data_IF_954373303363
#
_entry.id   IF_954373303363
#
_cell.length_a   1.000
_cell.length_b   1.000
_cell.length_c   1.000
_cell.angle_alpha   90.00
_cell.angle_beta   90.00
_cell.angle_gamma   90.00
#
_symmetry.space_group_name_H-M   'P 1'
#
loop_
_entity.id
_entity.type
_entity.pdbx_description
1 polymer ?
#
# COMPACT_ATOMS: atom_id res chain seq x y z
N UNK A 1 -20.52 11.51 26.31
CA UNK A 1 -19.10 12.31 26.37
C UNK A 1 -18.14 11.54 26.34
N UNK A 2 -17.14 11.24 25.20
CA UNK A 2 -15.99 10.28 25.73
C UNK A 2 -14.91 11.17 25.85
N UNK A 3 -14.46 10.61 26.77
CA UNK A 3 -12.64 10.80 27.31
C UNK A 3 -11.77 10.12 26.77
N UNK A 4 -10.95 11.04 25.64
CA UNK A 4 -9.65 10.46 24.77
C UNK A 4 -8.19 10.62 25.18
N UNK A 5 -7.60 10.01 25.82
CA UNK A 5 -6.57 10.69 26.40
C UNK A 5 -5.35 10.69 25.25
N UNK A 6 -4.54 11.54 25.16
CA UNK A 6 -3.83 12.10 23.95
C UNK A 6 -2.11 11.34 24.44
N UNK A 7 -2.31 10.80 23.35
CA UNK A 7 -1.45 9.66 23.00
C UNK A 7 0.34 10.30 23.50
N UNK A 8 0.78 11.88 23.13
CA UNK A 8 1.81 12.45 23.15
C UNK A 8 2.02 13.40 24.63
N UNK A 9 0.77 13.67 25.23
CA UNK A 9 0.80 14.13 26.31
C UNK A 9 0.27 13.70 27.85
N UNK A 10 -0.20 13.21 27.20
CA UNK A 10 -1.19 12.19 28.40
C UNK A 10 -2.35 13.17 28.94
N UNK A 11 -2.59 14.12 28.04
CA UNK A 11 -4.08 15.07 28.40
C UNK A 11 -5.00 14.29 28.15
N UNK A 12 -6.20 15.00 29.02
CA UNK A 12 -7.43 14.39 28.99
C UNK A 12 -8.38 14.74 28.20
N UNK A 13 -9.15 14.49 27.36
CA UNK A 13 -10.16 15.02 26.38
C UNK A 13 -11.28 14.60 26.44
N UNK A 14 -12.58 15.56 27.15
CA UNK A 14 -13.99 15.23 26.47
C UNK A 14 -14.18 15.75 25.67
N UNK A 15 -14.54 14.66 24.59
CA UNK A 15 -15.07 15.07 22.96
C UNK A 15 -17.09 14.76 23.23
N UNK A 16 -17.72 15.49 22.43
CA UNK A 16 -19.13 14.83 22.56
C UNK A 16 -18.93 13.69 21.40
N UNK A 17 -19.87 12.79 21.68
CA UNK A 17 -19.90 11.78 20.61
C UNK A 17 -19.56 12.03 19.06
N UNK A 18 -20.95 12.82 18.93
CA UNK A 18 -21.23 13.51 17.55
C UNK A 18 -20.12 13.86 16.49
N UNK A 19 -18.74 14.11 17.95
CA UNK A 19 -17.14 14.58 16.68
C UNK A 19 -16.56 13.38 16.69
N UNK A 20 -16.50 12.23 17.31
CA UNK A 20 -15.80 11.04 17.31
C UNK A 20 -15.23 11.04 15.77
N UNK A 21 -15.43 11.47 14.64
CA UNK A 21 -15.06 11.68 13.53
C UNK A 21 -14.99 12.05 12.92
N UNK A 22 -14.47 13.63 13.46
CA UNK A 22 -13.91 14.67 12.91
C UNK A 22 -12.31 14.88 13.70
N UNK A 23 -11.52 14.87 12.91
CA UNK A 23 -10.28 15.49 13.63
C UNK A 23 -9.89 16.62 14.39
N UNK A 24 -9.26 16.26 15.65
CA UNK A 24 -9.14 17.36 16.63
C UNK A 24 -7.69 18.14 16.89
N UNK A 25 -7.25 18.75 17.54
CA UNK A 25 -6.13 19.08 17.67
C UNK A 25 -5.88 19.07 19.52
N UNK A 26 -4.86 18.77 19.79
CA UNK A 26 -5.23 18.81 21.55
C UNK A 26 -4.58 20.06 21.83
N UNK A 27 -5.11 20.82 23.25
CA UNK A 27 -5.26 21.98 23.35
C UNK A 27 -3.76 21.89 24.19
N UNK A 28 -3.31 20.93 24.55
CA UNK A 28 -1.85 20.56 25.50
C UNK A 28 -0.48 20.81 24.73
N UNK A 29 -0.96 19.98 23.62
CA UNK A 29 0.15 19.77 22.62
C UNK A 29 0.59 19.87 20.90
N UNK A 30 -0.85 20.64 20.60
CA UNK A 30 -1.18 20.99 19.24
C UNK A 30 -0.87 19.84 18.37
N UNK A 31 -0.59 18.63 18.58
CA UNK A 31 -0.86 17.18 17.44
C UNK A 31 -2.49 17.51 17.40
N UNK A 32 -2.04 16.88 16.06
CA UNK A 32 -3.39 16.41 15.32
C UNK A 32 -4.21 14.59 16.18
N UNK A 33 -5.58 14.73 16.97
CA UNK A 33 -5.80 13.59 17.30
C UNK A 33 -6.48 12.82 16.26
N UNK A 34 -6.14 11.61 15.54
CA UNK A 34 -6.86 10.90 14.58
C UNK A 34 -8.01 9.79 15.29
N UNK A 35 -8.94 10.11 15.82
CA UNK A 35 -9.85 9.55 16.87
C UNK A 35 -10.08 7.82 15.56
N UNK A 36 -9.67 6.57 16.19
CA UNK A 36 -9.81 5.70 15.44
C UNK A 36 -11.47 4.95 15.98
N UNK A 37 -12.59 4.79 15.35
CA UNK A 37 -13.48 4.33 15.85
C UNK A 37 -13.80 3.19 16.55
N UNK A 38 -13.78 3.16 18.10
CA UNK A 38 -14.04 1.98 18.68
C UNK A 38 -15.04 1.44 18.39
N UNK A 39 -15.31 -0.09 18.10
CA UNK A 39 -16.30 -0.74 17.62
C UNK A 39 -17.19 -0.84 18.95
N UNK A 40 -18.58 -0.37 19.80
CA UNK A 40 -19.13 -1.02 20.44
C UNK A 40 -19.37 -2.32 20.73
N UNK A 41 -18.93 -2.81 21.44
CA UNK A 41 -19.29 -4.25 22.31
C UNK A 41 -20.83 -3.96 23.19
N UNK A 42 -21.56 -4.75 22.46
CA UNK A 42 -22.82 -4.72 23.46
C UNK A 42 -22.78 -5.31 24.56
N UNK A 43 -23.75 -4.72 25.31
CA UNK A 43 -24.51 -5.82 26.80
C UNK A 43 -24.52 -4.75 27.66
N UNK A 44 -25.78 -4.29 28.17
CA UNK A 44 -26.14 -4.03 29.06
C UNK A 44 -27.94 -4.13 29.02
N UNK A 45 -29.12 -4.69 28.91
CA UNK A 45 -30.41 -4.44 29.55
C UNK A 45 -30.43 -3.75 30.62
N UNK A 46 -31.02 -2.85 30.73
CA UNK A 46 -31.98 -2.26 32.22
C UNK A 46 -33.22 -2.02 32.02
N UNK A 47 -34.19 -3.26 32.80
CA UNK A 47 -36.06 -2.82 32.66
C UNK A 47 -35.88 -1.88 33.76
N UNK A 48 -37.24 -0.86 33.23
CA UNK A 48 -38.10 -0.50 34.39
C UNK A 48 -39.15 -0.62 33.56
N UNK A 49 -41.07 -0.99 34.26
CA UNK A 49 -41.98 -0.97 33.44
C UNK A 49 -42.76 0.10 33.47
N UNK A 50 -43.83 0.38 33.10
CA UNK A 50 -45.32 1.30 33.19
C UNK A 50 -45.81 0.78 32.22
N UNK A 51 -47.62 0.32 32.77
CA UNK A 51 -48.60 -0.34 32.08
C UNK A 51 -49.26 -0.09 31.44
N UNK A 52 -50.11 -0.60 30.88
CA UNK A 52 -51.60 -0.84 30.37
C UNK A 52 -51.95 -0.17 29.03
N UNK A 53 -52.71 -0.80 28.30
CA UNK A 53 -53.90 -0.95 27.75
C UNK A 53 -54.05 -0.85 25.98
N UNK A 54 -54.25 -1.77 25.65
CA UNK A 54 -55.39 -2.03 24.54
C UNK A 54 -55.41 -3.58 24.15
N UNK A 55 -56.49 -4.26 24.52
CA UNK A 55 -56.75 -5.76 23.50
C UNK A 55 -57.16 -5.96 21.81
N UNK A 56 -57.13 -7.36 22.11
CA UNK A 56 -57.64 -7.91 20.77
C UNK A 56 -56.61 -8.06 19.53
N UNK A 57 -57.12 -8.84 18.25
CA UNK A 57 -57.36 -10.27 18.59
C UNK A 57 -56.46 -11.46 17.71
N UNK A 58 -56.54 -12.34 18.22
CA UNK A 58 -55.19 -13.64 17.76
C UNK A 58 -55.53 -13.81 16.23
N UNK A 59 -54.02 -13.96 15.56
CA UNK A 59 -53.93 -14.69 14.16
C UNK A 59 -52.60 -15.88 14.58
N UNK A 60 -53.01 -17.05 14.39
CA UNK A 60 -51.70 -18.12 14.36
C UNK A 60 -51.43 -18.35 13.27
N UNK A 61 -50.07 -17.69 13.55
CA UNK A 61 -48.97 -18.38 12.27
C UNK A 61 -47.79 -19.05 12.99
N UNK A 62 -47.66 -20.39 13.34
CA UNK A 62 -46.32 -21.34 13.55
C UNK A 62 -45.59 -21.28 12.64
N UNK A 63 -44.48 -20.43 12.94
CA UNK A 63 -43.07 -20.93 12.05
C UNK A 63 -41.75 -21.37 13.19
N UNK A 64 -41.03 -22.49 12.98
CA UNK A 64 -40.04 -22.46 13.79
C UNK A 64 -38.56 -21.48 13.70
N UNK A 65 -38.71 -20.84 15.11
CA UNK A 65 -37.62 -20.05 15.48
C UNK A 65 -36.42 -21.29 15.25
N UNK A 66 -35.32 -21.08 14.66
CA UNK A 66 -33.76 -21.85 14.57
C UNK A 66 -32.96 -20.61 15.36
N UNK A 67 -33.06 -20.73 16.61
CA UNK A 67 -31.83 -19.75 17.81
C UNK A 67 -31.12 -20.75 17.49
N UNK A 68 -30.00 -20.67 16.77
CA UNK A 68 -28.49 -21.36 17.10
C UNK A 68 -27.52 -20.29 17.27
N UNK A 69 -27.87 -20.11 18.87
CA UNK A 69 -26.94 -19.48 19.98
C UNK A 69 -25.40 -20.69 20.07
N UNK A 70 -24.73 -20.64 19.20
CA UNK A 70 -23.13 -21.13 19.64
C UNK A 70 -22.83 -20.33 20.69
N UNK A 71 -22.91 -20.99 21.85
CA UNK A 71 -22.13 -20.89 22.99
C UNK A 71 -20.50 -21.32 23.23
N UNK A 72 -19.72 -20.06 22.42
CA UNK A 72 -18.42 -20.61 22.16
C UNK A 72 -17.96 -20.91 23.67
N UNK A 73 -17.33 -22.30 24.08
CA UNK A 73 -16.83 -22.30 25.01
C UNK A 73 -15.82 -21.24 25.89
N UNK A 74 -16.10 -21.12 27.72
CA UNK A 74 -15.22 -20.34 27.96
C UNK A 74 -13.87 -20.54 27.92
N UNK A 75 -13.27 -21.98 27.78
CA UNK A 75 -11.95 -21.95 27.35
C UNK A 75 -11.50 -21.24 25.91
N UNK A 76 -12.56 -21.26 25.02
CA UNK A 76 -12.11 -20.31 23.60
C UNK A 76 -11.96 -18.86 23.78
N UNK A 77 -12.74 -18.30 24.33
CA UNK A 77 -12.58 -17.00 25.12
C UNK A 77 -11.37 -16.82 25.82
N UNK A 78 -10.62 -17.68 26.52
CA UNK A 78 -9.49 -17.40 27.33
C UNK A 78 -8.23 -17.27 26.53
N UNK A 79 -8.45 -18.56 25.37
CA UNK A 79 -7.17 -18.68 24.29
C UNK A 79 -7.09 -17.30 23.35
N UNK A 80 -8.47 -16.89 23.11
CA UNK A 80 -8.12 -15.45 22.08
C UNK A 80 -7.67 -15.04 22.95
N UNK A 81 -8.61 -14.56 24.30
CA UNK A 81 -7.83 -13.04 25.15
C UNK A 81 -6.31 -13.33 25.26
N UNK A 82 -5.72 -14.38 25.35
CA UNK A 82 -4.55 -14.83 25.55
C UNK A 82 -3.60 -14.30 24.37
N UNK A 83 -4.22 -14.47 23.09
CA UNK A 83 -3.80 -14.50 21.67
C UNK A 83 -3.25 -13.22 22.03
N UNK A 84 -4.01 -11.53 21.99
CA UNK A 84 -4.55 -10.88 21.65
C UNK A 84 -3.86 -9.93 22.62
N UNK A 85 -3.57 -10.67 24.01
CA UNK A 85 -2.89 -9.78 24.94
C UNK A 85 -1.09 -10.06 24.31
N UNK A 86 -0.91 -11.65 23.42
CA UNK A 86 0.56 -11.33 22.88
C UNK A 86 0.51 -10.63 22.28
N UNK A 87 0.21 -10.63 21.25
CA UNK A 87 -0.26 -9.61 19.94
C UNK A 87 0.51 -7.95 20.46
N UNK A 88 -0.81 -7.57 21.19
CA UNK A 88 -0.32 -6.46 21.61
C UNK A 88 0.94 -5.91 22.48
N UNK A 89 1.46 -7.04 23.26
CA UNK A 89 2.61 -6.83 23.52
C UNK A 89 3.69 -6.91 22.67
N UNK A 90 3.61 -7.66 21.73
CA UNK A 90 4.58 -8.02 20.48
C UNK A 90 4.63 -6.25 19.81
N UNK A 91 3.29 -5.64 19.36
CA UNK A 91 3.34 -4.33 18.77
C UNK A 91 3.88 -3.72 19.73
N UNK A 92 3.52 -3.62 20.74
CA UNK A 92 4.25 -2.61 21.85
C UNK A 92 6.14 -2.81 21.69
N UNK A 93 6.43 -4.13 22.09
CA UNK A 93 7.96 -4.22 21.87
C UNK A 93 8.49 -3.56 20.65
N UNK A 94 7.63 -3.91 19.32
CA UNK A 94 8.45 -3.18 18.24
C UNK A 94 8.56 -1.66 18.15
N UNK A 95 7.45 -1.26 18.84
CA UNK A 95 7.48 0.35 19.17
C UNK A 95 8.54 0.93 20.05
N UNK A 96 8.71 0.16 21.07
CA UNK A 96 9.92 0.60 21.97
C UNK A 96 11.49 0.75 21.54
N UNK A 97 11.94 -0.55 20.42
CA UNK A 97 12.80 -0.81 20.21
C UNK A 97 13.39 0.02 18.85
N UNK A 98 12.29 0.71 17.91
CA UNK A 98 12.30 1.43 17.00
C UNK A 98 12.17 2.88 17.08
N UNK A 99 11.79 2.97 18.50
CA UNK A 99 11.93 4.44 19.17
C UNK A 99 13.22 4.93 19.27
N UNK A 100 14.32 3.77 19.93
CA UNK A 100 15.70 4.05 20.53
C UNK A 100 16.42 4.09 19.30
N UNK A 101 16.20 3.41 18.28
CA UNK A 101 17.46 3.58 16.79
C UNK A 101 16.96 4.76 16.38
N UNK A 102 15.90 5.28 16.07
CA UNK A 102 15.68 6.74 15.46
C UNK A 102 16.08 8.02 16.17
N UNK A 103 16.68 7.75 17.92
CA UNK A 103 17.35 8.35 18.74
C UNK A 103 18.39 8.87 18.18
N UNK A 104 19.57 7.70 18.50
CA UNK A 104 20.96 7.75 18.02
C UNK A 104 21.20 8.10 16.81
N UNK A 105 20.40 8.14 15.49
CA UNK A 105 20.70 8.65 14.15
C UNK A 105 20.84 10.25 14.09
N UNK A 106 19.33 10.68 14.69
CA UNK A 106 19.70 11.99 15.14
C UNK A 106 20.73 12.87 15.98
N UNK A 107 21.39 12.09 16.89
CA UNK A 107 22.91 12.65 17.47
C UNK A 107 24.12 12.51 16.58
N UNK A 108 23.99 11.58 15.69
CA UNK A 108 25.21 11.33 14.68
C UNK A 108 25.44 12.78 13.74
N UNK A 109 23.88 13.22 13.23
CA UNK A 109 23.48 13.77 12.10
C UNK A 109 24.07 15.48 12.73
N UNK A 110 24.39 15.56 13.93
CA UNK A 110 24.14 16.83 14.65
C UNK A 110 26.03 17.13 14.82
N UNK A 111 26.73 16.74 14.74
CA UNK A 111 28.39 16.59 14.93
C UNK A 111 28.86 16.72 13.47
N UNK A 112 28.53 16.87 12.39
CA UNK A 112 29.43 17.19 11.57
C UNK A 112 29.30 18.69 10.62
N UNK A 113 28.96 19.74 11.79
CA UNK A 113 28.64 21.22 10.94
C UNK A 113 29.91 21.86 12.10
N UNK A 114 31.11 21.63 11.75
CA UNK A 114 32.30 22.29 11.93
C UNK A 114 33.47 22.39 11.34
N UNK A 115 33.77 23.18 10.32
CA UNK A 115 34.45 22.95 9.34
C UNK A 115 34.97 24.39 9.28
N UNK A 116 36.10 24.87 9.64
CA UNK A 116 36.61 26.43 9.30
C UNK A 116 36.60 27.04 7.73
N UNK A 117 35.90 28.30 8.20
CA UNK A 117 36.32 29.01 6.56
C UNK A 117 37.53 29.36 6.18
N UNK A 118 37.92 28.57 5.14
CA UNK A 118 39.44 29.21 4.17
C UNK A 118 38.58 29.84 3.35
N UNK A 119 39.42 31.29 3.10
CA UNK A 119 39.33 32.27 2.01
C UNK A 119 39.78 31.74 0.84
N UNK A 120 39.20 30.76 -0.63
CA UNK A 120 40.23 30.58 -1.39
C UNK A 120 39.73 31.63 -2.63
N UNK A 121 41.37 32.27 -2.91
CA UNK A 121 41.48 32.87 -4.02
C UNK A 121 40.83 32.22 -5.59
N UNK A 122 40.03 33.21 -6.09
CA UNK A 122 39.30 32.52 -7.40
C UNK A 122 40.35 32.35 -8.42
N UNK A 123 40.85 31.02 -8.76
CA UNK A 123 41.44 30.48 -10.67
C UNK A 123 40.62 30.31 -11.44
N UNK A 124 39.85 31.01 -12.50
CA UNK A 124 39.14 30.18 -13.32
C UNK A 124 40.22 29.06 -14.34
N UNK A 125 39.58 28.52 -13.71
CA UNK A 125 39.96 26.87 -14.37
C UNK A 125 38.85 26.79 -15.54
N UNK A 126 38.92 27.17 -16.69
CA UNK A 126 38.17 26.81 -18.16
C UNK A 126 38.44 25.46 -17.89
N UNK A 127 38.53 24.35 -17.57
CA UNK A 127 38.78 22.95 -18.01
C UNK A 127 37.06 22.07 -17.68
N UNK A 128 36.40 21.93 -18.65
CA UNK A 128 34.96 21.54 -18.43
C UNK A 128 34.91 20.17 -18.86
N UNK A 129 36.38 19.14 -17.97
CA UNK A 129 36.49 17.88 -18.76
C UNK A 129 34.42 17.27 -18.07
N UNK A 130 34.08 16.77 -19.40
CA UNK A 130 32.77 16.07 -18.78
C UNK A 130 33.10 14.77 -18.61
N UNK A 131 33.31 14.60 -17.45
CA UNK A 131 33.51 12.82 -17.02
C UNK A 131 31.98 12.78 -17.65
N UNK A 132 32.22 11.62 -18.25
CA UNK A 132 31.24 10.84 -19.00
C UNK A 132 30.34 9.62 -17.86
N UNK A 133 29.21 10.74 -17.62
CA UNK A 133 28.98 10.14 -15.99
C UNK A 133 28.47 8.47 -16.85
N UNK A 134 28.86 7.57 -15.99
CA UNK A 134 28.39 6.29 -16.33
C UNK A 134 26.98 6.10 -15.74
N UNK A 135 25.77 6.37 -16.72
CA UNK A 135 24.44 5.95 -17.06
C UNK A 135 24.28 4.64 -16.96
N UNK A 136 23.44 4.56 -16.37
CA UNK A 136 22.48 2.95 -16.77
C UNK A 136 22.20 2.81 -17.65
N UNK A 137 22.37 1.62 -18.74
CA UNK A 137 22.09 1.69 -19.91
C UNK A 137 20.39 1.05 -19.85
N UNK A 138 20.26 1.56 -20.71
CA UNK A 138 18.51 1.77 -20.79
C UNK A 138 17.74 1.40 -22.17
N UNK A 139 16.78 0.84 -22.61
CA UNK A 139 15.41 0.90 -23.68
C UNK A 139 14.43 1.52 -23.62
N UNK A 140 13.96 2.29 -24.09
CA UNK A 140 12.52 2.94 -24.62
C UNK A 140 11.21 1.67 -24.29
N UNK A 141 10.92 1.75 -23.41
CA UNK A 141 9.92 0.77 -23.81
C UNK A 141 8.70 1.35 -24.44
N UNK A 142 7.62 2.46 -23.70
CA UNK A 142 6.66 3.09 -24.17
C UNK A 142 6.51 4.56 -24.19
N UNK A 143 6.28 5.28 -24.66
CA UNK A 143 6.54 6.80 -25.18
C UNK A 143 4.98 7.34 -25.60
N UNK A 144 4.11 8.11 -24.39
CA UNK A 144 2.80 8.71 -24.56
C UNK A 144 2.79 10.00 -24.53
N UNK A 145 2.06 10.93 -25.31
CA UNK A 145 2.46 12.53 -25.62
C UNK A 145 0.86 12.86 -25.77
N UNK A 146 0.59 13.73 -24.94
CA UNK A 146 -0.77 14.40 -24.53
C UNK A 146 -0.72 15.71 -25.38
N UNK A 147 -0.65 16.39 -26.14
CA UNK A 147 -0.76 17.76 -26.77
C UNK A 147 -2.48 18.45 -26.76
N UNK A 148 -2.23 19.39 -25.63
CA UNK A 148 -4.19 19.76 -25.85
C UNK A 148 -3.67 21.49 -24.91
N UNK A 149 -4.53 22.24 -25.42
CA UNK A 149 -4.40 23.75 -24.91
C UNK A 149 -4.07 24.06 -23.75
N UNK A 150 -4.73 23.24 -22.60
CA UNK A 150 -4.46 23.19 -21.44
C UNK A 150 -2.91 22.55 -20.73
N UNK A 151 -2.52 21.67 -21.92
CA UNK A 151 -1.52 20.65 -21.14
C UNK A 151 -0.92 20.32 -22.54
N UNK A 152 0.52 19.88 -22.28
CA UNK A 152 1.48 18.88 -22.99
C UNK A 152 2.06 18.32 -22.05
N UNK A 153 1.93 17.18 -21.75
CA UNK A 153 2.47 15.71 -21.04
C UNK A 153 3.34 14.67 -22.23
N UNK A 154 4.29 14.53 -21.17
CA UNK A 154 4.55 13.23 -21.91
C UNK A 154 5.39 12.36 -20.72
N UNK A 155 4.45 11.16 -20.92
CA UNK A 155 4.68 9.99 -20.15
C UNK A 155 5.56 9.03 -21.03
N UNK A 156 6.85 8.51 -20.20
CA UNK A 156 7.75 7.72 -20.62
C UNK A 156 8.20 6.20 -19.79
N UNK A 157 8.30 5.34 -20.14
CA UNK A 157 8.64 4.05 -19.77
C UNK A 157 9.79 3.27 -20.30
N UNK A 158 10.79 3.34 -19.69
CA UNK A 158 12.22 2.83 -19.62
C UNK A 158 12.39 1.35 -19.22
N UNK A 159 13.34 0.43 -19.88
CA UNK A 159 13.94 -0.68 -19.07
C UNK A 159 15.16 -0.33 -18.87
N UNK A 160 15.47 -0.64 -17.55
CA UNK A 160 17.06 -1.06 -17.51
C UNK A 160 17.69 -2.23 -17.78
N UNK A 161 18.92 -2.07 -18.59
CA UNK A 161 19.44 -3.41 -19.25
C UNK A 161 20.48 -3.95 -18.70
N UNK A 162 20.99 -3.51 -16.97
CA UNK A 162 22.00 -3.52 -16.06
C UNK A 162 21.86 -4.50 -15.19
N UNK A 163 22.52 -5.40 -14.85
CA UNK A 163 22.29 -6.19 -13.43
C UNK A 163 22.91 -5.13 -12.42
N UNK A 164 23.92 -4.38 -12.10
CA UNK A 164 24.17 -3.49 -11.34
C UNK A 164 23.42 -1.94 -11.21
N UNK A 165 22.32 -2.77 -10.71
CA UNK A 165 21.17 -1.30 -10.32
C UNK A 165 21.14 -0.72 -8.77
N UNK A 166 21.41 0.38 -8.61
CA UNK A 166 21.85 1.17 -7.64
C UNK A 166 21.07 2.38 -7.72
N UNK A 167 20.51 2.78 -6.17
CA UNK A 167 19.62 4.02 -6.48
C UNK A 167 19.95 5.05 -6.60
N UNK A 168 20.97 5.06 -6.09
CA UNK A 168 22.10 6.76 -6.77
C UNK A 168 21.96 6.46 -8.21
N UNK A 169 22.25 5.60 -9.07
CA UNK A 169 22.51 5.44 -10.55
C UNK A 169 20.94 5.18 -11.14
N UNK A 170 19.75 4.94 -10.52
CA UNK A 170 17.97 5.05 -11.14
C UNK A 170 17.93 6.77 -11.35
N UNK A 171 18.74 7.39 -9.79
CA UNK A 171 17.88 8.82 -9.88
C UNK A 171 18.60 9.69 -10.62
N UNK A 172 20.27 9.16 -11.35
CA UNK A 172 20.84 9.91 -12.03
C UNK A 172 20.37 9.19 -13.33
N UNK A 173 19.76 8.11 -14.05
CA UNK A 173 19.67 8.17 -15.03
C UNK A 173 17.48 9.02 -15.41
N UNK A 174 17.41 9.10 -14.15
CA UNK A 174 15.88 9.40 -14.44
C UNK A 174 16.06 11.07 -14.40
N UNK A 175 17.20 11.83 -13.80
CA UNK A 175 17.66 12.92 -13.93
C UNK A 175 17.76 13.26 -15.60
N UNK A 176 18.53 12.58 -16.07
CA UNK A 176 19.35 13.12 -17.05
C UNK A 176 18.15 12.73 -18.53
N UNK A 177 16.95 11.46 -18.26
CA UNK A 177 16.16 11.63 -19.09
C UNK A 177 15.07 12.85 -18.93
N UNK A 178 14.70 13.56 -17.41
CA UNK A 178 13.88 14.17 -17.18
C UNK A 178 14.42 15.82 -18.23
N UNK A 179 15.70 15.80 -17.90
CA UNK A 179 16.53 16.99 -18.17
C UNK A 179 16.10 16.73 -19.94
N UNK A 180 16.25 15.72 -20.81
CA UNK A 180 16.16 15.49 -22.19
C UNK A 180 15.04 15.65 -22.42
N UNK A 181 13.79 15.24 -22.01
CA UNK A 181 12.31 15.75 -21.95
C UNK A 181 11.80 16.67 -22.13
N UNK A 182 12.32 18.07 -20.90
CA UNK A 182 11.80 19.27 -20.86
C UNK A 182 12.52 20.11 -21.64
N UNK A 183 13.37 19.38 -22.16
CA UNK A 183 13.92 20.54 -22.97
C UNK A 183 13.46 20.65 -24.97
N UNK A 184 12.55 19.42 -24.93
CA UNK A 184 11.81 19.41 -25.87
C UNK A 184 10.76 20.02 -26.48
N UNK A 185 11.05 20.65 -27.81
CA UNK A 185 10.52 21.63 -28.19
C UNK A 185 9.46 21.12 -29.65
N UNK A 186 8.29 22.09 -30.06
CA UNK A 186 7.62 21.64 -31.18
C UNK A 186 6.17 21.01 -30.67
N UNK A 187 5.47 21.30 -29.76
CA UNK A 187 4.39 21.20 -29.79
C UNK A 187 3.41 22.16 -29.69
N UNK A 188 2.20 22.11 -29.92
CA UNK A 188 1.23 22.97 -31.33
C UNK A 188 0.79 24.11 -30.15
N UNK A 189 1.05 23.57 -28.65
CA UNK A 189 0.13 24.72 -27.51
C UNK A 189 1.15 25.34 -26.73
N UNK A 190 2.22 24.32 -26.20
CA UNK A 190 3.15 24.72 -25.67
C UNK A 190 4.40 24.89 -25.80
N UNK A 191 5.42 25.67 -25.63
CA UNK A 191 6.88 25.55 -26.42
C UNK A 191 7.39 24.47 -25.42
N UNK A 192 7.67 23.90 -24.56
CA UNK A 192 7.91 22.45 -23.56
C UNK A 192 6.43 21.76 -23.33
N UNK A 193 7.13 21.00 -22.56
CA UNK A 193 6.02 20.41 -21.81
C UNK A 193 5.62 20.45 -20.51
N UNK A 194 4.67 20.35 -20.31
CA UNK A 194 3.81 20.75 -19.26
C UNK A 194 4.01 19.79 -18.00
N UNK A 195 4.06 18.84 -18.51
CA UNK A 195 3.86 17.67 -17.62
C UNK A 195 4.91 16.52 -18.09
N UNK A 196 5.72 16.29 -17.28
CA UNK A 196 6.58 14.69 -17.59
C UNK A 196 6.20 13.77 -16.25
N UNK A 197 6.36 12.25 -16.73
CA UNK A 197 6.73 11.25 -15.96
C UNK A 197 7.03 10.20 -16.55
N UNK A 198 8.25 10.10 -15.95
CA UNK A 198 9.21 9.10 -16.16
C UNK A 198 9.55 7.46 -15.01
N UNK A 199 9.20 6.63 -15.92
CA UNK A 199 9.26 5.37 -14.81
C UNK A 199 10.13 4.39 -15.68
N UNK A 200 11.04 4.14 -14.36
CA UNK A 200 11.96 3.52 -15.26
C UNK A 200 11.59 1.98 -14.45
N UNK A 201 11.55 0.65 -15.07
CA UNK A 201 11.47 -0.48 -14.73
C UNK A 201 12.68 -1.99 -14.75
N UNK A 202 12.90 -2.50 -14.23
CA UNK A 202 13.62 -3.52 -14.24
C UNK A 202 13.85 -4.64 -15.41
N UNK A 203 11.83 -4.97 -15.90
CA UNK A 203 12.05 -5.91 -17.20
C UNK A 203 10.98 -5.57 -17.89
N UNK A 204 10.63 -5.80 -18.78
CA UNK A 204 9.60 -5.92 -19.64
C UNK A 204 8.31 -5.86 -18.82
N UNK A 205 7.91 -7.52 -18.42
CA UNK A 205 6.87 -7.81 -17.80
C UNK A 205 6.66 -6.76 -16.50
N UNK A 206 7.47 -6.47 -15.82
CA UNK A 206 7.45 -5.57 -14.67
C UNK A 206 6.18 -4.05 -15.04
N UNK A 207 6.95 -3.69 -16.48
CA UNK A 207 5.97 -2.22 -17.00
C UNK A 207 5.11 -2.69 -17.40
N UNK A 208 4.95 -3.54 -18.08
CA UNK A 208 3.59 -4.41 -18.72
C UNK A 208 2.00 -4.76 -17.73
N UNK A 209 3.07 -4.87 -16.19
CA UNK A 209 1.63 -5.44 -15.34
C UNK A 209 0.49 -4.26 -15.16
N UNK A 210 0.88 -2.87 -15.26
CA UNK A 210 0.34 -2.41 -15.12
C UNK A 210 -0.04 -1.89 -13.43
N UNK A 211 0.95 -2.26 -12.58
CA UNK A 211 0.64 -2.48 -11.20
C UNK A 211 1.67 -1.07 -10.23
N UNK A 212 1.97 -0.99 -11.33
CA UNK A 212 3.38 0.16 -10.54
C UNK A 212 4.83 -0.57 -10.09
N UNK A 213 4.72 -1.27 -11.21
CA UNK A 213 6.46 -2.17 -10.22
C UNK A 213 7.84 -1.71 -10.80
N UNK A 214 7.61 -0.44 -10.91
CA UNK A 214 8.99 0.55 -11.00
C UNK A 214 9.71 0.69 -10.11
N UNK A 215 11.06 0.91 -10.53
CA UNK A 215 12.62 0.90 -9.70
C UNK A 215 12.69 2.01 -8.84
N UNK A 216 12.31 3.56 -10.02
CA UNK A 216 12.14 4.56 -9.53
C UNK A 216 11.38 5.17 -10.73
N UNK A 217 10.46 6.48 -10.35
CA UNK A 217 9.96 7.19 -10.66
C UNK A 217 10.59 8.69 -10.77
N UNK A 218 10.69 9.79 -11.98
CA UNK A 218 10.75 10.99 -12.13
C UNK A 218 9.16 11.59 -12.10
N UNK A 219 8.55 12.75 -11.53
CA UNK A 219 7.19 13.14 -12.20
C UNK A 219 7.56 14.57 -11.68
N UNK A 220 6.72 15.39 -12.84
CA UNK A 220 6.63 16.72 -12.68
C UNK A 220 5.06 16.98 -13.12
N UNK A 221 4.03 17.86 -12.34
CA UNK A 221 3.15 18.47 -13.11
C UNK A 221 3.32 20.14 -13.39
N UNK A 222 2.45 20.54 -13.81
CA UNK A 222 2.04 22.01 -14.55
C UNK A 222 2.33 23.06 -12.81
N UNK A 223 2.20 23.10 -11.73
CA UNK A 223 2.04 23.03 -10.53
C UNK A 223 3.43 23.59 -9.84
N UNK A 224 4.00 21.79 -10.29
CA UNK A 224 5.06 21.54 -9.39
C UNK A 224 6.39 22.45 -9.81
N UNK A 225 7.05 23.18 -8.89
CA UNK A 225 8.24 23.95 -9.23
C UNK A 225 9.36 23.21 -9.57
N UNK A 226 9.23 22.05 -9.23
CA UNK A 226 10.83 20.97 -9.46
C UNK A 226 9.77 19.64 -9.58
N UNK A 227 10.86 18.80 -10.43
CA UNK A 227 10.54 17.50 -10.43
C UNK A 227 10.73 16.67 -9.32
N UNK A 228 10.04 15.56 -8.40
CA UNK A 228 10.18 14.88 -7.63
C UNK A 228 10.59 13.64 -8.32
N UNK A 229 11.49 12.88 -7.40
CA UNK A 229 12.27 11.50 -7.80
C UNK A 229 11.96 10.31 -6.55
N UNK A 230 10.91 9.29 -6.72
CA UNK A 230 10.56 8.44 -5.97
C UNK A 230 11.52 7.39 -6.32
N UNK A 231 12.43 6.45 -5.45
CA UNK A 231 12.78 5.26 -5.56
C UNK A 231 11.75 4.14 -5.22
N UNK A 232 11.46 2.68 -5.69
CA UNK A 232 10.85 2.07 -5.03
C UNK A 232 12.16 0.85 -4.64
N UNK A 233 12.26 1.10 -2.97
CA UNK A 233 12.99 0.18 -2.24
C UNK A 233 12.70 -1.63 -2.62
N UNK A 234 12.01 -1.85 -3.01
CA UNK A 234 10.90 -3.31 -3.11
C UNK A 234 11.55 -3.94 -4.28
N UNK A 235 11.22 -3.09 -5.25
CA UNK A 235 11.85 -3.07 -6.40
C UNK A 235 12.92 -3.19 -6.94
N UNK A 236 13.77 -2.14 -6.22
CA UNK A 236 15.41 -2.35 -5.63
C UNK A 236 16.28 -3.72 -5.37
N UNK A 237 15.42 -3.82 -3.78
CA UNK A 237 16.32 -4.78 -3.06
C UNK A 237 15.95 -6.18 -3.93
N UNK A 238 14.63 -6.52 -4.61
CA UNK A 238 14.30 -7.23 -5.24
C UNK A 238 15.22 -8.07 -6.78
N UNK A 239 16.01 -6.59 -7.46
CA UNK A 239 17.21 -7.04 -8.08
C UNK A 239 18.41 -7.74 -7.76
N UNK A 240 18.64 -7.68 -6.41
CA UNK A 240 19.70 -8.25 -5.70
C UNK A 240 19.48 -9.51 -4.47
N UNK A 241 18.16 -10.04 -4.71
CA UNK A 241 17.30 -11.60 -4.11
C UNK A 241 18.51 -12.46 -4.60
N UNK A 242 19.08 -13.12 -3.57
CA UNK A 242 19.57 -14.68 -3.58
C UNK A 242 18.01 -15.47 -3.62
N UNK A 243 18.57 -16.53 -4.71
CA UNK A 243 17.77 -17.36 -4.96
C UNK A 243 17.56 -18.54 -3.39
N UNK A 244 16.15 -18.90 -2.95
CA UNK A 244 15.96 -19.34 -1.91
C UNK A 244 15.54 -20.72 -1.85
N UNK A 245 15.33 -21.70 -1.50
CA UNK A 245 14.17 -23.25 -1.04
C UNK A 245 13.81 -22.52 -0.11
N UNK A 246 12.14 -22.72 -0.51
CA UNK A 246 11.52 -22.65 0.70
C UNK A 246 10.50 -23.05 0.91
N UNK A 247 9.82 -24.44 2.15
CA UNK A 247 8.86 -25.13 2.17
C UNK A 247 9.11 -26.30 0.97
N UNK A 248 10.60 -26.75 0.41
CA UNK A 248 10.45 -27.66 -0.80
C UNK A 248 10.76 -27.50 -1.83
N UNK A 249 10.03 -26.00 -2.15
CA UNK A 249 10.01 -25.73 -3.09
C UNK A 249 10.81 -25.08 -3.70
N UNK A 250 11.63 -24.77 -5.17
CA UNK A 250 12.15 -23.47 -5.59
C UNK A 250 12.02 -22.06 -6.24
N UNK A 251 12.37 -20.82 -5.73
CA UNK A 251 12.40 -19.96 -6.19
C UNK A 251 11.02 -19.52 -7.51
N UNK A 252 11.44 -20.16 -8.52
CA UNK A 252 10.61 -20.38 -9.41
C UNK A 252 9.20 -20.96 -9.36
N UNK A 253 9.16 -22.14 -9.01
CA UNK A 253 8.22 -22.68 -8.29
C UNK A 253 7.18 -21.73 -7.75
N UNK A 254 7.62 -21.02 -6.68
CA UNK A 254 7.09 -20.09 -5.86
C UNK A 254 6.64 -18.80 -6.87
N UNK A 255 7.45 -18.27 -7.46
CA UNK A 255 6.98 -17.19 -8.52
C UNK A 255 5.97 -17.87 -9.78
N UNK A 256 5.95 -18.71 -9.57
CA UNK A 256 4.83 -19.34 -10.79
C UNK A 256 3.21 -19.90 -10.04
N UNK A 257 3.72 -20.60 -8.13
CA UNK A 257 2.30 -20.36 -8.08
C UNK A 257 1.77 -18.90 -7.56
N UNK A 258 2.74 -17.96 -7.36
CA UNK A 258 2.61 -16.20 -7.34
C UNK A 258 1.50 -16.12 -8.88
N UNK A 259 2.03 -16.13 -9.27
CA UNK A 259 1.17 -15.90 -10.78
C UNK A 259 -0.25 -16.64 -11.07
N UNK A 260 -0.28 -17.84 -10.43
CA UNK A 260 -1.95 -18.57 -10.27
C UNK A 260 -2.77 -18.13 -8.98
N UNK A 261 -1.76 -17.53 -8.23
CA UNK A 261 -2.86 -17.01 -7.08
C UNK A 261 -3.40 -15.30 -7.68
N UNK A 262 -2.69 -14.56 -8.29
CA UNK A 262 -2.93 -13.49 -9.16
C UNK A 262 -4.02 -13.95 -9.77
N UNK A 263 -4.04 -14.54 -10.93
CA UNK A 263 -5.31 -15.05 -11.84
C UNK A 263 -6.30 -15.92 -11.59
N UNK A 264 -5.92 -16.38 -9.93
CA UNK A 264 -7.56 -16.90 -8.94
C UNK A 264 -8.59 -15.83 -8.21
N UNK A 265 -7.18 -14.77 -8.27
CA UNK A 265 -8.17 -13.32 -7.25
C UNK A 265 -8.32 -12.85 -9.04
N UNK A 266 -7.86 -12.60 -9.95
CA UNK A 266 -8.96 -11.81 -10.68
C UNK A 266 -9.92 -12.55 -11.62
N UNK A 267 -9.89 -14.19 -11.71
CA UNK A 267 -10.73 -14.70 -11.92
C UNK A 267 -12.20 -14.68 -10.88
N UNK A 268 -11.46 -14.73 -10.12
CA UNK A 268 -12.69 -14.96 -8.79
C UNK A 268 -13.26 -13.59 -8.42
N UNK A 269 -12.89 -12.50 -8.84
CA UNK A 269 -13.45 -11.24 -8.79
C UNK A 269 -14.73 -10.79 -10.44
N UNK A 270 -13.90 -11.26 -10.98
CA UNK A 270 -14.80 -11.20 -12.30
C UNK A 270 -15.90 -12.64 -12.52
N UNK A 271 -15.86 -13.74 -11.99
CA UNK A 271 -16.98 -15.00 -11.47
C UNK A 271 -18.31 -13.95 -10.84
N UNK A 272 -17.74 -13.08 -9.94
CA UNK A 272 -18.24 -12.49 -8.60
C UNK A 272 -18.98 -11.24 -9.34
N UNK A 273 -18.18 -10.36 -10.29
CA UNK A 273 -18.90 -9.39 -10.81
C UNK A 273 -20.09 -9.77 -11.99
N UNK A 274 -19.99 -11.07 -12.26
CA UNK A 274 -20.66 -11.52 -13.87
C UNK A 274 -21.84 -11.83 -12.53
N UNK A 275 -22.06 -12.64 -11.64
CA UNK A 275 -23.07 -13.12 -10.61
C UNK A 275 -24.11 -11.64 -10.31
N UNK A 276 -22.65 -10.70 -9.41
CA UNK A 276 -23.77 -9.65 -8.81
C UNK A 276 -22.69 -8.18 -9.29
N UNK A 277 -23.37 -7.66 -10.51
CA UNK A 277 -22.38 -6.61 -10.83
C UNK A 277 -22.86 -5.47 -10.00
N UNK A 278 -21.15 -4.89 -9.79
CA UNK A 278 -21.04 -3.53 -9.13
C UNK A 278 -21.14 -2.10 -9.41
N UNK A 279 -21.09 -2.11 -11.30
CA UNK A 279 -20.64 -1.14 -11.95
C UNK A 279 -22.49 -0.99 -12.75
N UNK A 280 -23.26 -1.04 -12.27
CA UNK A 280 -24.67 -0.73 -12.64
C UNK A 280 -25.43 0.46 -11.77
N UNK A 281 -26.28 1.34 -12.48
CA UNK A 281 -27.05 2.14 -11.18
C UNK A 281 -27.59 1.62 -10.46
N UNK A 282 -27.91 2.23 -8.88
CA UNK A 282 -28.71 1.81 -8.15
C UNK A 282 -28.16 0.80 -7.24
N UNK A 283 -27.09 0.49 -7.55
CA UNK A 283 -26.09 -0.63 -6.50
C UNK A 283 -26.82 -0.58 -5.04
N UNK A 284 -27.02 -1.48 -4.21
CA UNK A 284 -27.35 -1.43 -2.85
C UNK A 284 -26.00 -1.92 -2.18
N UNK A 285 -25.86 -1.70 -0.58
CA UNK A 285 -24.96 -1.89 -0.04
C UNK A 285 -24.96 -4.24 0.13
N UNK A 286 -26.30 -4.45 0.24
CA UNK A 286 -26.17 -5.80 0.17
C UNK A 286 -25.86 -6.31 -1.27
N UNK A 287 -25.72 -5.74 -2.37
CA UNK A 287 -25.26 -6.34 -3.69
C UNK A 287 -23.64 -6.54 -3.48
N UNK A 288 -23.21 -5.30 -3.07
CA UNK A 288 -21.98 -5.34 -2.48
C UNK A 288 -21.57 -6.77 -1.90
N UNK A 289 -22.09 -7.05 -0.75
CA UNK A 289 -22.30 -7.83 0.32
C UNK A 289 -21.67 -8.85 -0.74
N UNK A 290 -23.03 -9.71 -1.07
CA UNK A 290 -23.10 -10.58 -1.96
C UNK A 290 -21.82 -10.31 -3.10
N UNK A 291 -21.71 -9.65 -3.61
CA UNK A 291 -20.08 -9.75 -4.36
C UNK A 291 -18.89 -10.07 -3.85
N UNK A 292 -19.07 -9.24 -2.74
CA UNK A 292 -17.44 -9.45 -1.64
C UNK A 292 -17.47 -11.14 -1.28
N UNK A 293 -18.87 -11.49 -0.65
CA UNK A 293 -18.85 -12.71 -0.18
C UNK A 293 -18.44 -14.20 -1.51
N UNK A 294 -19.49 -14.35 -2.52
CA UNK A 294 -18.92 -14.86 -3.38
C UNK A 294 -17.39 -15.11 -4.10
N UNK A 295 -16.86 -13.22 -4.43
CA UNK A 295 -15.52 -13.50 -4.29
C UNK A 295 -14.80 -14.40 -3.80
N UNK A 296 -15.12 -13.96 -2.39
CA UNK A 296 -14.35 -14.75 -0.86
C UNK A 296 -14.28 -16.27 -1.04
N UNK A 297 -15.64 -16.44 -1.36
CA UNK A 297 -15.65 -18.28 -1.74
C UNK A 297 -15.08 -18.67 -2.38
N UNK A 298 -15.06 -18.01 -4.22
CA UNK A 298 -14.17 -18.55 -5.21
C UNK A 298 -12.90 -18.47 -5.21
N UNK A 299 -12.44 -17.51 -4.91
CA UNK A 299 -11.03 -17.22 -4.09
C UNK A 299 -10.47 -18.30 -3.43
N UNK A 300 -11.32 -18.62 -1.83
CA UNK A 300 -10.39 -20.09 -1.51
C UNK A 300 -10.63 -21.01 -1.71
N UNK A 301 -12.01 -21.51 -3.13
CA UNK A 301 -11.69 -22.71 -3.57
C UNK A 301 -11.01 -22.95 -5.05
N UNK A 302 -10.44 -21.71 -5.27
CA UNK A 302 -9.08 -21.87 -6.67
C UNK A 302 -7.68 -21.79 -6.12
N UNK A 303 -7.55 -21.15 -4.39
CA UNK A 303 -6.46 -21.43 -4.06
C UNK A 303 -6.36 -22.75 -3.32
N UNK A 304 -7.23 -23.72 -2.79
CA UNK A 304 -7.37 -24.93 -2.48
C UNK A 304 -7.05 -25.74 -3.68
N UNK A 305 -7.43 -25.81 -5.36
CA UNK A 305 -7.11 -26.21 -6.39
C UNK A 305 -5.55 -26.03 -6.46
N UNK A 306 -5.21 -24.72 -6.33
CA UNK A 306 -3.87 -24.38 -6.33
C UNK A 306 -2.95 -25.58 -5.68
N UNK A 307 -3.35 -25.16 -4.39
CA UNK A 307 -2.75 -26.26 -2.99
C UNK A 307 -2.71 -27.20 -3.48
N UNK A 308 -3.49 -28.39 -4.02
CA UNK A 308 -3.51 -29.61 -4.28
C UNK A 308 -3.08 -30.13 -5.36
N UNK A 309 -2.66 -28.99 -6.65
CA UNK A 309 -1.86 -29.38 -7.55
C UNK A 309 -0.65 -29.26 -7.16
N UNK A 310 0.10 -28.19 -6.58
CA UNK A 310 1.23 -28.34 -6.19
C UNK A 310 1.74 -29.27 -4.73
N UNK A 311 1.14 -29.76 -4.69
CA UNK A 311 0.83 -30.84 -2.59
C UNK A 311 0.96 -30.25 -1.87
N UNK A 312 0.99 -28.80 -2.07
CA UNK A 312 1.09 -28.02 -0.30
C UNK A 312 0.18 -27.50 -0.02
N UNK A 313 0.47 -27.40 1.53
CA UNK A 313 -0.59 -26.90 2.22
C UNK A 313 -0.69 -25.19 2.34
N UNK A 314 -2.19 -24.94 2.22
CA UNK A 314 -3.09 -23.75 2.12
C UNK A 314 -1.83 -22.62 2.89
N UNK A 315 -1.43 -22.84 3.97
CA UNK A 315 -0.43 -21.97 4.72
C UNK A 315 0.55 -21.74 4.16
N UNK A 316 0.87 -22.71 2.71
CA UNK A 316 2.22 -22.42 2.07
C UNK A 316 1.42 -21.06 0.96
N UNK A 317 0.19 -21.42 0.27
CA UNK A 317 -0.19 -20.46 -0.56
C UNK A 317 -0.10 -18.90 0.22
N UNK A 318 -0.60 -19.44 1.04
CA UNK A 318 -1.00 -17.89 1.99
C UNK A 318 0.43 -17.44 2.15
N UNK A 319 1.34 -18.06 2.53
CA UNK A 319 2.78 -17.48 2.80
C UNK A 319 3.82 -16.79 1.24
N UNK A 320 3.24 -18.10 0.21
CA UNK A 320 3.89 -17.51 -1.24
C UNK A 320 3.14 -15.84 -1.71
N UNK A 321 2.06 -15.69 -1.29
CA UNK A 321 1.06 -14.77 -2.14
C UNK A 321 2.00 -13.38 -1.08
N UNK A 322 1.80 -13.41 0.52
CA UNK A 322 2.66 -12.63 1.38
C UNK A 322 4.16 -12.33 0.55
N UNK A 323 5.12 -13.27 -0.10
CA UNK A 323 6.04 -13.39 -0.30
C UNK A 323 6.22 -12.70 -1.66
N UNK A 324 5.29 -12.45 -2.54
CA UNK A 324 5.22 -12.07 -3.65
C UNK A 324 5.14 -10.75 -3.74
N UNK A 325 4.35 -10.31 -2.69
CA UNK A 325 3.94 -8.56 -2.82
C UNK A 325 5.01 -8.21 -1.90
N UNK A 326 5.76 -8.60 -1.12
CA UNK A 326 7.10 -8.14 -0.07
C UNK A 326 8.67 -8.03 -1.20
N UNK A 327 8.22 -9.53 -1.93
CA UNK A 327 9.61 -9.24 -3.05
C UNK A 327 9.50 -8.64 -4.38
N UNK A 328 8.51 -8.41 -4.08
CA UNK A 328 8.09 -7.37 -5.85
C UNK A 328 7.99 -8.12 -6.98
N UNK A 329 7.83 -9.69 -7.04
CA UNK A 329 7.44 -10.42 -7.78
C UNK A 329 6.26 -9.64 -9.12
N UNK A 330 6.99 -9.58 -10.35
CA UNK A 330 5.92 -9.48 -11.46
C UNK A 330 4.71 -9.88 -11.00
N UNK A 331 3.45 -9.16 -11.40
CA UNK A 331 2.23 -9.13 -11.58
C UNK A 331 2.04 -9.77 -13.07
N UNK A 332 1.10 -10.98 -13.31
CA UNK A 332 0.65 -11.36 -14.24
C UNK A 332 -0.47 -10.74 -15.06
N UNK A 333 -0.45 -10.52 -16.43
CA UNK A 333 -1.22 -10.33 -17.36
C UNK A 333 -2.35 -10.97 -17.61
#
# INVERSE_FOLDING_TARGET
MVKITCSECGASLNIDEKYLWKYGTCKKCGKKILAIPSVPIEGKTSSTAVADFFETPKLKTSAPQLSNTFAMSETIKKVIFGIVLGLIGLMCFVFIFNNDVIKKERVAAKNQIRQPKVNATYVPNNTTSTVQKDILKYSTHKEDIIDAPIKTQVVMEVIVDTKEVTEIKVRELLNFLYNEVSRRTGFKYHKNPTNIFIYAYASKEKASSGMGQWIGMISKSTDDKNPEVTISSIQLNALSEVEENKNGLTQKQRQEIWAKIVKAEDKSQQDANRKYPIDKPGITLDDIGKNIDLKRELEKRLKADIAKEYGIDKTVIDSIGLEGLQKGWAFPK
#
